data_IF_215790989657
#
_entry.id   IF_215790989657
#
_cell.length_a   1.000
_cell.length_b   1.000
_cell.length_c   1.000
_cell.angle_alpha   90.00
_cell.angle_beta   90.00
_cell.angle_gamma   90.00
#
_symmetry.space_group_name_H-M   'P 1'
#
loop_
_entity.id
_entity.type
_entity.pdbx_description
1 polymer ?
#
# COMPACT_ATOMS: atom_id res chain seq x y z
N UNK A 1 25.77 -31.22 -41.13
CA UNK A 1 25.26 -31.04 -40.11
C UNK A 1 24.53 -29.83 -40.46
N UNK A 2 24.00 -28.69 -40.80
CA UNK A 2 22.89 -27.66 -41.38
C UNK A 2 22.57 -27.40 -39.75
N UNK A 3 23.15 -26.10 -39.49
CA UNK A 3 22.67 -25.52 -38.36
C UNK A 3 21.34 -25.46 -38.46
N UNK A 4 20.35 -25.05 -36.90
CA UNK A 4 19.02 -24.15 -37.00
C UNK A 4 19.30 -23.00 -37.73
N UNK A 5 20.21 -22.36 -37.49
CA UNK A 5 20.67 -21.05 -38.16
C UNK A 5 20.56 -20.76 -39.72
N UNK A 6 21.08 -21.62 -40.37
CA UNK A 6 21.48 -21.93 -41.94
C UNK A 6 19.97 -22.17 -42.35
N UNK A 7 19.15 -22.91 -41.46
CA UNK A 7 17.56 -22.97 -42.46
C UNK A 7 16.81 -21.49 -42.32
N UNK A 8 17.03 -21.01 -41.44
CA UNK A 8 16.39 -19.79 -40.99
C UNK A 8 16.34 -18.67 -41.95
N UNK A 9 17.84 -18.62 -42.79
CA UNK A 9 18.53 -17.59 -43.77
C UNK A 9 17.79 -17.87 -45.17
N UNK A 10 17.40 -19.35 -45.15
CA UNK A 10 17.38 -20.10 -46.74
C UNK A 10 15.82 -19.24 -46.74
N UNK A 11 15.08 -18.80 -45.83
CA UNK A 11 13.59 -19.00 -45.94
C UNK A 11 13.01 -17.86 -45.17
N UNK A 12 13.70 -16.77 -45.69
CA UNK A 12 13.41 -15.08 -45.15
C UNK A 12 11.54 -14.67 -44.87
N UNK A 13 10.88 -15.72 -45.33
CA UNK A 13 9.42 -15.38 -45.23
C UNK A 13 9.14 -16.07 -43.44
N UNK A 14 9.71 -17.04 -43.54
CA UNK A 14 9.58 -17.80 -42.25
C UNK A 14 10.41 -16.98 -40.66
N UNK A 15 11.20 -16.34 -41.28
CA UNK A 15 12.44 -15.87 -40.39
C UNK A 15 11.61 -14.20 -39.90
N UNK A 16 10.98 -13.54 -41.01
CA UNK A 16 10.35 -12.38 -41.06
C UNK A 16 9.41 -12.49 -39.45
N UNK A 17 8.45 -13.36 -40.41
CA UNK A 17 7.14 -13.94 -39.10
C UNK A 17 7.52 -14.22 -37.90
N UNK A 18 8.72 -14.94 -37.74
CA UNK A 18 9.34 -15.44 -36.59
C UNK A 18 9.67 -14.03 -35.33
N UNK A 19 10.35 -13.18 -36.31
CA UNK A 19 10.91 -12.25 -35.44
C UNK A 19 9.85 -10.72 -35.42
N UNK A 20 8.48 -10.86 -36.23
CA UNK A 20 7.82 -9.88 -35.13
C UNK A 20 6.77 -10.66 -34.76
N UNK A 21 6.49 -11.93 -34.82
CA UNK A 21 5.56 -12.85 -33.62
C UNK A 21 6.71 -12.70 -31.99
N UNK A 22 7.84 -12.83 -31.92
CA UNK A 22 8.79 -12.66 -31.14
C UNK A 22 8.94 -10.94 -29.95
N UNK A 23 8.90 -10.19 -31.40
CA UNK A 23 8.61 -8.55 -31.06
C UNK A 23 7.56 -8.44 -30.27
N UNK A 24 6.39 -8.94 -31.19
CA UNK A 24 4.90 -8.69 -30.59
C UNK A 24 4.77 -9.38 -29.02
N UNK A 25 5.49 -10.27 -28.72
CA UNK A 25 5.10 -10.90 -27.44
C UNK A 25 6.02 -10.18 -26.35
N UNK A 26 7.27 -9.97 -26.75
CA UNK A 26 8.20 -8.95 -25.82
C UNK A 26 7.34 -7.47 -25.92
N UNK A 27 6.79 -7.24 -26.87
CA UNK A 27 6.21 -5.68 -26.51
C UNK A 27 4.72 -6.32 -25.45
N UNK A 28 4.19 -7.14 -25.59
CA UNK A 28 2.84 -7.63 -24.86
C UNK A 28 3.40 -8.04 -23.21
N UNK A 29 4.73 -8.81 -23.06
CA UNK A 29 5.01 -9.00 -21.88
C UNK A 29 5.90 -7.59 -20.92
N UNK A 30 6.20 -6.94 -21.66
CA UNK A 30 6.85 -5.28 -20.98
C UNK A 30 5.80 -4.39 -20.83
N UNK A 31 4.48 -4.30 -21.44
CA UNK A 31 2.98 -3.67 -21.22
C UNK A 31 2.56 -4.70 -19.98
N UNK A 32 2.45 -5.64 -19.88
CA UNK A 32 1.91 -5.95 -18.88
C UNK A 32 2.92 -6.03 -17.26
N UNK A 33 4.31 -6.09 -17.46
CA UNK A 33 5.01 -6.01 -16.28
C UNK A 33 4.77 -4.61 -15.88
N UNK A 34 5.16 -3.65 -16.86
CA UNK A 34 4.33 -2.23 -16.53
C UNK A 34 3.49 -1.82 -15.82
N UNK A 35 2.28 -2.39 -16.42
CA UNK A 35 1.38 -2.38 -15.66
C UNK A 35 0.79 -3.41 -14.07
N UNK A 36 2.16 -4.33 -14.09
CA UNK A 36 1.64 -4.61 -12.82
C UNK A 36 2.93 -4.10 -11.52
N UNK A 37 3.66 -3.54 -12.24
CA UNK A 37 4.68 -2.92 -11.38
C UNK A 37 4.36 -1.62 -10.80
N UNK A 38 3.63 -1.15 -11.90
CA UNK A 38 3.26 0.70 -11.29
C UNK A 38 1.40 0.29 -10.28
N UNK A 39 0.85 -0.58 -10.56
CA UNK A 39 0.22 -1.21 -9.29
C UNK A 39 0.71 -1.61 -8.16
N UNK A 40 1.61 -2.51 -8.53
CA UNK A 40 2.42 -2.55 -7.32
C UNK A 40 2.79 -1.54 -6.52
N UNK A 41 3.68 -0.94 -7.15
CA UNK A 41 3.89 0.36 -6.43
C UNK A 41 2.92 1.39 -5.46
N UNK A 42 1.44 1.25 -6.38
CA UNK A 42 0.45 1.91 -5.42
C UNK A 42 -0.24 1.47 -4.44
N UNK A 43 0.34 -0.20 -4.51
CA UNK A 43 -0.39 -0.79 -2.83
C UNK A 43 0.73 -0.88 -2.08
N UNK A 44 2.14 -0.59 -2.69
CA UNK A 44 3.08 0.32 -1.76
C UNK A 44 2.62 1.05 -1.09
N UNK A 45 2.43 2.06 -1.72
CA UNK A 45 1.53 3.80 -1.12
C UNK A 45 0.66 3.56 -0.19
N UNK A 46 -0.02 3.01 -0.63
CA UNK A 46 -1.51 2.67 -0.02
C UNK A 46 -1.13 2.15 1.55
N UNK A 47 -0.30 1.46 1.48
CA UNK A 47 0.50 1.04 3.15
C UNK A 47 0.71 2.11 4.20
N UNK A 48 1.66 3.14 3.32
CA UNK A 48 2.60 4.42 3.82
C UNK A 48 1.33 5.34 4.17
N UNK A 49 0.08 5.26 3.39
CA UNK A 49 -0.66 6.43 3.29
C UNK A 49 -1.80 5.98 4.84
N UNK A 50 -2.40 4.61 4.18
CA UNK A 50 -3.54 4.02 5.68
C UNK A 50 -3.08 3.54 6.71
N UNK A 51 -2.06 2.82 6.57
CA UNK A 51 -0.99 2.06 7.67
C UNK A 51 -1.38 0.47 7.00
N UNK A 52 -1.40 -0.22 8.49
CA UNK A 52 -2.18 -1.73 8.22
C UNK A 52 -3.12 -2.26 7.62
N UNK A 53 -4.20 -1.41 7.61
CA UNK A 53 -5.56 -1.70 7.14
C UNK A 53 -5.47 -1.21 5.84
N UNK A 54 -6.06 -2.23 5.12
CA UNK A 54 -6.75 -1.38 3.59
C UNK A 54 -8.45 -0.96 4.05
N UNK A 55 -8.73 -0.29 3.56
CA UNK A 55 -10.26 0.40 3.20
C UNK A 55 -11.16 -0.67 2.43
N UNK A 56 -12.18 -0.60 3.28
CA UNK A 56 -13.21 -1.40 2.50
C UNK A 56 -13.44 -1.15 0.94
N UNK A 57 -13.78 -0.03 1.00
CA UNK A 57 -13.41 0.70 -0.71
C UNK A 57 -12.65 0.64 -1.37
N UNK A 58 -11.31 0.58 -0.80
CA UNK A 58 -10.06 0.21 -1.99
C UNK A 58 -10.32 -1.41 -2.11
N UNK A 59 -10.56 -2.16 -1.04
CA UNK A 59 -10.17 -3.73 -0.98
C UNK A 59 -11.32 -4.35 -2.01
N UNK A 60 -12.18 -3.50 -2.54
CA UNK A 60 -13.00 -4.19 -3.63
C UNK A 60 -12.47 -3.92 -4.77
N UNK A 61 -11.52 -3.40 -5.30
CA UNK A 61 -10.61 -2.71 -6.24
C UNK A 61 -9.13 -4.06 -6.18
N UNK A 62 -8.62 -4.51 -5.23
CA UNK A 62 -7.69 -5.70 -5.20
C UNK A 62 -8.29 -7.00 -5.40
N UNK A 63 -7.45 -7.36 -6.20
CA UNK A 63 -7.80 -9.23 -6.28
C UNK A 63 -6.92 -9.75 -4.99
N UNK A 64 -7.16 -10.40 -5.11
CA UNK A 64 -6.61 -11.91 -3.52
C UNK A 64 -5.27 -11.53 -3.40
N UNK A 65 -4.51 -12.06 -4.72
CA UNK A 65 -3.26 -11.94 -5.26
C UNK A 65 -2.50 -10.91 -4.86
N UNK A 66 -3.26 -9.58 -4.55
CA UNK A 66 -2.69 -8.18 -3.80
C UNK A 66 -3.00 -8.32 -3.09
N UNK A 67 -4.06 -8.51 -1.95
CA UNK A 67 -4.26 -8.75 -0.85
C UNK A 67 -2.81 -9.08 0.16
N UNK A 68 -2.59 -10.47 -0.67
CA UNK A 68 -1.55 -11.32 -0.32
C UNK A 68 0.07 -10.62 -0.08
N UNK A 69 0.24 -10.11 -1.78
CA UNK A 69 1.21 -8.94 -1.40
C UNK A 69 1.27 -7.61 -0.56
N UNK A 70 0.15 -6.97 -0.48
CA UNK A 70 -0.16 -6.09 0.43
C UNK A 70 0.61 -6.32 2.12
N UNK A 71 -0.25 -7.93 2.88
CA UNK A 71 0.20 -8.37 3.78
C UNK A 71 1.21 -9.14 3.49
N UNK A 72 2.13 -9.67 2.87
CA UNK A 72 3.47 -10.00 3.11
C UNK A 72 4.85 -8.52 3.18
N UNK A 73 3.92 -7.67 2.19
CA UNK A 73 4.95 -6.16 2.68
C UNK A 73 4.73 -6.06 3.90
N UNK A 74 3.48 -5.26 4.44
CA UNK A 74 3.34 -5.09 5.79
C UNK A 74 4.33 -6.36 6.78
N UNK A 75 4.09 -7.27 6.68
CA UNK A 75 5.35 -8.01 7.43
C UNK A 75 6.69 -8.12 7.28
N UNK A 76 6.83 -7.29 6.60
CA UNK A 76 8.32 -7.35 6.27
C UNK A 76 8.63 -6.15 6.52
N UNK A 77 7.96 -4.78 6.05
CA UNK A 77 8.02 -3.79 7.15
C UNK A 77 8.07 -3.45 8.73
N UNK A 78 7.24 -4.71 9.06
CA UNK A 78 7.38 -4.78 10.73
C UNK A 78 8.19 -5.21 11.01
N UNK A 79 8.70 -6.01 10.59
CA UNK A 79 9.86 -6.96 10.78
C UNK A 79 11.15 -5.81 10.88
N UNK A 80 11.39 -4.76 9.60
CA UNK A 80 12.12 -3.89 9.39
C UNK A 80 12.04 -2.82 10.55
N UNK A 81 10.89 -2.50 10.87
CA UNK A 81 10.64 -1.05 12.40
C UNK A 81 11.43 -2.39 13.39
N UNK A 82 10.81 -3.72 13.49
CA UNK A 82 11.05 -3.71 14.86
C UNK A 82 12.84 -4.29 14.69
N UNK A 83 13.75 -4.54 13.92
CA UNK A 83 15.13 -4.43 13.95
C UNK A 83 15.44 -3.04 14.13
N UNK A 84 14.91 -2.10 14.04
CA UNK A 84 15.38 -0.61 14.36
C UNK A 84 15.01 0.20 15.36
N UNK A 85 13.91 -0.31 16.24
CA UNK A 85 13.20 0.24 17.28
C UNK A 85 12.42 1.13 16.83
N UNK A 86 11.99 1.64 15.40
CA UNK A 86 11.57 2.97 15.05
C UNK A 86 10.41 2.77 14.31
N UNK A 87 9.07 3.25 14.32
CA UNK A 87 7.91 3.20 13.65
C UNK A 87 8.68 4.23 12.72
N UNK A 88 8.89 3.81 11.25
CA UNK A 88 8.94 4.45 9.78
C UNK A 88 7.24 4.59 9.79
N UNK A 89 6.44 4.84 9.80
CA UNK A 89 4.90 4.59 9.46
C UNK A 89 4.82 5.67 9.91
N UNK A 90 5.66 6.87 10.74
CA UNK A 90 4.80 7.54 11.80
C UNK A 90 4.37 9.14 10.75
N UNK A 91 3.99 10.18 11.18
CA UNK A 91 3.54 11.45 10.36
C UNK A 91 4.63 12.24 9.87
N UNK A 92 5.31 12.09 8.79
CA UNK A 92 6.21 13.14 8.26
C UNK A 92 5.69 14.49 8.63
N UNK A 93 4.95 15.14 8.79
CA UNK A 93 4.82 16.35 9.76
C UNK A 93 5.33 16.45 11.05
N UNK A 94 6.36 17.81 11.55
CA UNK A 94 6.44 17.83 12.65
C UNK A 94 5.41 17.72 13.96
N UNK A 95 4.96 17.18 15.04
CA UNK A 95 4.18 17.65 15.50
C UNK A 95 4.09 19.39 15.98
N UNK A 96 3.36 19.67 16.63
CA UNK A 96 2.99 20.63 16.72
C UNK A 96 2.70 21.46 18.32
N UNK A 97 1.54 19.80 18.42
CA UNK A 97 0.95 20.40 19.96
C UNK A 97 1.44 18.96 20.40
N UNK A 98 1.31 18.69 21.81
CA UNK A 98 1.74 16.82 22.85
C UNK A 98 0.30 16.49 22.29
N UNK A 99 -0.91 17.17 23.27
CA UNK A 99 -2.30 16.96 22.98
C UNK A 99 -3.15 17.34 22.03
N UNK A 100 -3.78 16.98 21.22
CA UNK A 100 -5.06 17.36 19.91
C UNK A 100 -5.98 16.91 20.56
N UNK A 101 -7.56 17.97 20.35
CA UNK A 101 -8.67 17.91 20.00
C UNK A 101 -9.03 17.28 19.05
N UNK A 102 -9.95 15.84 19.32
CA UNK A 102 -10.32 14.71 18.16
C UNK A 102 -11.82 14.63 18.26
N UNK A 103 -12.33 14.74 17.22
CA UNK A 103 -13.60 14.75 16.78
C UNK A 103 -14.03 13.23 16.14
N UNK A 104 -14.57 12.13 17.02
CA UNK A 104 -14.51 10.85 16.55
C UNK A 104 -16.06 11.20 15.00
N UNK A 105 -15.71 10.64 14.20
CA UNK A 105 -16.46 10.36 12.53
C UNK A 105 -17.40 9.21 12.91
N UNK A 106 -17.05 8.32 13.16
CA UNK A 106 -17.16 6.95 13.17
C UNK A 106 -17.46 5.96 14.55
N UNK A 107 -17.82 5.37 15.12
CA UNK A 107 -17.83 4.56 16.08
C UNK A 107 -16.44 3.58 16.23
N UNK A 108 -15.59 3.88 17.10
CA UNK A 108 -14.26 2.89 17.30
C UNK A 108 -14.18 2.04 17.85
N UNK A 109 -15.05 1.73 18.63
CA UNK A 109 -15.34 1.52 20.09
C UNK A 109 -13.98 1.63 21.26
N UNK A 110 -13.57 1.01 22.00
CA UNK A 110 -12.57 1.00 22.96
C UNK A 110 -10.94 0.90 22.24
N UNK A 111 -10.70 2.02 22.46
CA UNK A 111 -9.03 2.23 22.12
C UNK A 111 -8.37 2.20 23.26
N UNK A 112 -7.54 1.40 23.15
CA UNK A 112 -6.44 1.66 24.38
C UNK A 112 -5.43 2.36 23.89
N UNK A 113 -5.38 4.06 25.19
CA UNK A 113 -4.35 5.11 25.08
C UNK A 113 -3.34 4.13 26.27
N UNK A 114 -2.26 5.15 26.37
CA UNK A 114 -1.44 4.84 27.19
C UNK A 114 -1.87 5.34 28.73
N UNK A 115 -3.06 6.64 28.72
CA UNK A 115 -3.53 6.78 29.72
C UNK A 115 -5.27 5.49 30.32
N UNK A 116 -5.08 5.11 29.87
CA UNK A 116 -6.65 3.73 29.96
C UNK A 116 -7.03 3.54 28.94
N UNK A 117 -8.29 3.06 29.01
CA UNK A 117 -9.30 2.67 27.77
C UNK A 117 -10.10 3.99 27.52
N UNK A 118 -10.35 4.37 26.68
CA UNK A 118 -11.27 5.27 26.22
C UNK A 118 -11.85 4.85 24.63
N UNK A 119 -13.39 5.10 25.17
CA UNK A 119 -14.71 4.64 24.33
C UNK A 119 -14.40 5.72 23.17
N UNK A 120 -14.75 5.92 22.26
CA UNK A 120 -14.89 6.21 21.69
C UNK A 120 -16.00 6.47 20.61
N UNK A 121 -17.28 6.90 21.06
CA UNK A 121 -19.15 6.69 20.49
C UNK A 121 -18.47 7.79 19.55
N UNK A 122 -19.67 7.79 18.17
CA UNK A 122 -19.61 8.65 17.40
C UNK A 122 -20.53 9.65 17.81
N UNK A 123 -18.92 11.18 16.91
CA UNK A 123 -19.45 12.53 17.16
C UNK A 123 -18.97 12.80 18.43
N UNK A 124 -18.42 12.21 19.51
CA UNK A 124 -17.55 12.21 21.08
C UNK A 124 -16.72 13.68 20.38
N UNK A 125 -16.18 14.04 21.44
CA UNK A 125 -15.34 14.86 21.20
C UNK A 125 -14.17 14.23 22.10
N UNK A 126 -12.70 14.41 22.09
CA UNK A 126 -12.30 13.87 22.83
C UNK A 126 -10.52 14.63 22.93
N UNK A 127 -9.90 14.79 24.22
CA UNK A 127 -8.11 15.78 24.44
C UNK A 127 -7.81 14.43 24.83
N UNK A 128 -6.66 13.85 23.35
CA UNK A 128 -5.72 12.94 23.51
C UNK A 128 -4.43 13.19 23.15
N UNK A 129 -3.57 12.28 23.22
CA UNK A 129 -2.09 12.54 23.15
C UNK A 129 -2.17 11.92 21.62
N UNK A 130 -1.48 13.02 20.96
CA UNK A 130 -1.46 12.91 19.04
C UNK A 130 -0.75 11.49 19.08
N UNK A 131 0.30 10.95 19.42
CA UNK A 131 0.65 9.81 19.18
C UNK A 131 -0.27 8.23 19.23
N UNK A 132 -1.32 8.36 19.71
CA UNK A 132 -2.46 7.63 20.29
C UNK A 132 -3.56 7.76 19.09
N UNK A 133 -3.86 8.72 18.65
CA UNK A 133 -4.51 9.38 17.78
C UNK A 133 -3.99 8.95 16.33
N UNK A 134 -3.07 9.25 15.91
CA UNK A 134 -2.23 9.89 14.88
C UNK A 134 -2.53 8.55 13.62
N UNK A 135 -2.68 7.36 13.65
CA UNK A 135 -3.25 6.17 12.88
C UNK A 135 -4.53 6.53 12.81
N UNK A 136 -5.40 6.71 13.94
CA UNK A 136 -6.84 7.07 13.33
C UNK A 136 -7.30 7.79 12.88
N UNK A 137 -6.74 8.95 12.77
CA UNK A 137 -6.78 10.23 11.72
C UNK A 137 -6.63 10.21 10.48
N UNK A 138 -5.41 9.83 10.65
CA UNK A 138 -5.14 8.74 8.34
C UNK A 138 -5.72 8.10 8.19
N UNK A 139 -6.75 7.25 8.95
CA UNK A 139 -7.71 6.52 8.74
C UNK A 139 -9.42 6.96 8.05
N UNK A 140 -9.02 8.21 8.39
CA UNK A 140 -10.08 9.28 8.63
C UNK A 140 -11.63 9.27 9.29
N UNK A 141 -11.11 8.00 10.44
CA UNK A 141 -12.20 7.89 11.45
C UNK A 141 -12.39 8.82 12.70
N UNK A 142 -11.34 9.75 12.91
CA UNK A 142 -10.93 10.99 13.39
C UNK A 142 -10.56 12.54 12.86
N UNK A 143 -11.32 13.62 13.42
CA UNK A 143 -10.94 14.94 12.63
C UNK A 143 -10.41 15.16 14.04
N UNK A 144 -9.36 16.25 13.22
CA UNK A 144 -8.37 17.28 14.38
C UNK A 144 -9.31 18.64 14.85
N UNK A 145 -9.65 18.75 15.33
CA UNK A 145 -10.23 20.49 15.48
C UNK A 145 -9.17 21.34 15.88
N UNK A 146 -9.09 22.34 14.92
CA UNK A 146 -7.78 23.02 15.29
C UNK A 146 -8.84 24.13 16.02
N UNK A 147 -8.28 25.05 17.08
CA UNK A 147 -8.94 26.08 17.66
C UNK A 147 -8.19 27.20 16.84
#
# INVERSE_FOLDING_TARGET
>A
MATFDDNLTENTFVACGLVVNHQCLLRNKRCLIAYVHHRMEKIKALRWETGTIIPAQLAQNLCQREVQFFNQYDQLLTDYMAEFELDLSADMKPPKDLYVEVRVLRDCGEVMTESGLVNLEAHSQHFLRRVDVEQLIRQGLLEQIKR
#
